data_IF_971941353138
#
_entry.id   IF_971941353138
#
_cell.length_a   1.000
_cell.length_b   1.000
_cell.length_c   1.000
_cell.angle_alpha   90.00
_cell.angle_beta   90.00
_cell.angle_gamma   90.00
#
_symmetry.space_group_name_H-M   'P 1'
#
loop_
_entity.id
_entity.type
_entity.pdbx_description
1 polymer ?
#
# COMPACT_ATOMS: atom_id res chain seq x y z
N UNK A 1 -4.05 9.44 -4.78
CA UNK A 1 -4.31 7.61 -6.58
C UNK A 1 -4.13 6.43 -5.55
N UNK A 2 -5.10 5.26 -6.24
CA UNK A 2 -4.12 4.24 -5.87
C UNK A 2 -4.59 2.94 -7.14
N UNK A 3 -3.84 2.78 -7.13
CA UNK A 3 -3.72 1.01 -8.03
C UNK A 3 -3.97 -0.41 -7.32
N UNK A 4 -5.19 -1.31 -8.15
CA UNK A 4 -5.02 -2.14 -7.40
C UNK A 4 -4.80 -3.34 -8.51
N UNK A 5 -3.64 -4.49 -8.04
CA UNK A 5 -4.14 -5.58 -8.97
C UNK A 5 -4.32 -6.51 -8.00
N UNK A 6 -5.57 -7.40 -8.82
CA UNK A 6 -6.71 -8.38 -8.19
C UNK A 6 -5.75 -9.67 -8.60
N UNK A 7 -5.88 -10.58 -7.80
CA UNK A 7 -6.22 -11.98 -7.95
C UNK A 7 -4.18 -12.38 -7.87
N UNK A 8 -3.63 -11.30 -7.12
CA UNK A 8 -2.43 -11.80 -6.72
C UNK A 8 -2.17 -12.84 -6.21
N UNK A 9 -1.30 -13.97 -6.17
CA UNK A 9 -0.83 -15.17 -5.28
C UNK A 9 0.14 -14.92 -4.88
N UNK A 10 -0.13 -15.29 -3.06
CA UNK A 10 1.05 -15.60 -2.45
C UNK A 10 1.20 -16.32 -1.47
N UNK A 11 2.73 -16.42 -1.24
CA UNK A 11 3.04 -17.51 -0.72
C UNK A 11 3.94 -17.55 0.22
N UNK A 12 3.17 -17.57 1.56
CA UNK A 12 4.61 -16.93 2.89
C UNK A 12 4.59 -18.35 3.82
N UNK A 13 5.50 -17.88 5.05
CA UNK A 13 5.74 -18.89 5.88
C UNK A 13 4.27 -18.75 6.83
N UNK A 14 3.88 -19.40 7.83
CA UNK A 14 3.02 -18.69 9.03
C UNK A 14 2.80 -19.77 9.61
N UNK A 15 2.72 -19.63 11.13
CA UNK A 15 2.76 -20.56 11.86
C UNK A 15 3.64 -22.24 11.99
N UNK A 16 4.83 -21.83 10.99
CA UNK A 16 5.64 -22.95 10.84
C UNK A 16 5.14 -23.67 9.48
N UNK A 17 4.31 -23.56 9.09
CA UNK A 17 3.69 -23.63 7.81
C UNK A 17 3.88 -23.08 6.07
N UNK A 18 4.04 -23.26 5.10
CA UNK A 18 3.83 -22.85 3.91
C UNK A 18 2.60 -22.78 3.58
N UNK A 19 2.10 -21.47 3.59
CA UNK A 19 1.05 -20.92 3.08
C UNK A 19 0.61 -20.37 1.68
N UNK A 20 -0.84 -20.63 1.03
CA UNK A 20 -0.78 -20.00 -0.10
C UNK A 20 -2.29 -19.14 -0.08
N UNK A 21 -2.18 -17.96 -0.92
CA UNK A 21 -3.05 -17.68 -0.67
C UNK A 21 -3.77 -16.67 -1.59
N UNK A 22 -4.67 -16.50 -2.41
CA UNK A 22 -5.04 -15.08 -3.25
C UNK A 22 -5.46 -13.69 -2.37
N UNK A 23 -4.68 -12.67 -2.74
CA UNK A 23 -5.04 -11.72 -2.43
C UNK A 23 -4.88 -10.87 -3.59
N UNK A 24 -5.37 -8.93 -3.03
CA UNK A 24 -4.94 -8.44 -3.73
C UNK A 24 -4.18 -7.36 -3.19
N UNK A 25 -3.08 -6.60 -4.14
CA UNK A 25 -2.22 -5.57 -4.21
C UNK A 25 -2.93 -4.10 -4.43
N UNK A 26 -2.75 -3.16 -3.36
CA UNK A 26 -3.31 -2.19 -3.36
C UNK A 26 -1.81 -0.82 -3.27
N UNK A 27 -1.96 -0.10 -4.03
CA UNK A 27 -0.83 0.95 -4.58
C UNK A 27 -1.12 1.88 -4.51
N UNK A 28 -0.62 2.55 -2.68
CA UNK A 28 -1.41 4.34 -3.10
C UNK A 28 -0.12 4.87 -3.19
N UNK A 29 -0.57 6.24 -4.03
CA UNK A 29 0.65 7.09 -3.87
C UNK A 29 0.56 8.54 -3.11
N UNK A 30 1.09 8.51 -2.36
CA UNK A 30 0.77 10.09 -1.23
C UNK A 30 2.43 10.64 -1.10
N UNK A 31 2.32 11.80 0.07
CA UNK A 31 3.40 12.43 -0.02
C UNK A 31 3.45 11.42 1.57
N UNK A 32 5.62 12.01 1.65
CA UNK A 32 5.94 11.43 2.85
C UNK A 32 5.10 11.36 4.48
N UNK A 33 4.64 13.22 4.69
CA UNK A 33 4.02 13.71 5.44
C UNK A 33 2.44 12.88 5.85
N UNK A 34 1.84 12.13 5.10
CA UNK A 34 0.76 11.27 5.45
C UNK A 34 1.02 10.19 5.09
N UNK A 35 2.36 9.28 5.03
CA UNK A 35 1.97 7.81 5.50
C UNK A 35 2.10 7.51 6.53
N UNK A 36 2.05 8.38 8.00
CA UNK A 36 1.57 7.65 9.22
C UNK A 36 0.05 7.38 9.38
N UNK A 37 -0.55 8.50 8.61
CA UNK A 37 -1.82 8.25 8.62
C UNK A 37 -2.86 7.70 8.00
N UNK A 38 -2.22 7.52 6.35
CA UNK A 38 -2.40 6.66 5.72
C UNK A 38 -2.51 5.15 6.36
N UNK A 39 -1.29 4.71 7.00
CA UNK A 39 -1.07 3.38 7.36
C UNK A 39 -2.33 3.03 9.04
N UNK A 40 -2.36 3.87 9.58
CA UNK A 40 -3.31 4.24 10.57
C UNK A 40 -4.83 3.71 10.02
N UNK A 41 -5.55 4.58 8.90
CA UNK A 41 -6.68 4.50 8.53
C UNK A 41 -6.17 3.03 7.70
N UNK A 42 -5.74 2.55 6.88
CA UNK A 42 -5.25 1.22 6.18
C UNK A 42 -5.43 0.08 7.37
N UNK A 43 -4.81 0.16 8.26
CA UNK A 43 -4.78 -0.81 9.51
C UNK A 43 -6.22 -0.86 9.96
N UNK A 44 -7.06 0.16 10.44
CA UNK A 44 -8.25 0.00 11.07
C UNK A 44 -9.11 -0.61 10.11
N UNK A 45 -9.27 -0.80 8.71
CA UNK A 45 -9.80 -0.90 7.55
C UNK A 45 -9.47 -2.08 7.47
N UNK A 46 -8.56 -3.11 7.61
CA UNK A 46 -8.11 -4.10 7.16
C UNK A 46 -8.29 -5.14 7.95
N UNK A 47 -8.79 -6.25 7.52
CA UNK A 47 -9.47 -7.40 7.88
C UNK A 47 -8.30 -8.71 8.42
N UNK A 48 -6.77 -8.35 8.12
CA UNK A 48 -6.25 -8.94 8.63
C UNK A 48 -5.56 -8.49 10.08
N UNK A 49 -5.38 -8.87 10.82
CA UNK A 49 -4.97 -8.54 12.28
C UNK A 49 -3.05 -8.03 12.36
N UNK A 50 -2.46 -8.80 11.57
CA UNK A 50 -0.93 -7.96 10.84
C UNK A 50 -1.05 -8.43 9.33
N UNK A 51 -1.43 -7.24 8.91
CA UNK A 51 -1.79 -6.75 7.26
C UNK A 51 0.12 -6.38 7.11
N UNK A 52 0.51 -6.98 5.93
CA UNK A 52 1.19 -6.18 4.69
C UNK A 52 1.37 -4.69 4.21
N UNK A 53 1.96 -3.38 5.66
CA UNK A 53 1.36 -2.18 4.90
C UNK A 53 3.40 -1.98 4.79
N UNK A 54 3.60 -1.46 3.56
CA UNK A 54 5.26 -1.22 3.64
C UNK A 54 5.34 0.48 2.80
N UNK A 55 5.95 0.85 3.27
CA UNK A 55 6.08 2.50 2.48
C UNK A 55 7.41 2.79 1.46
N UNK A 56 7.53 2.77 0.73
CA UNK A 56 8.86 2.88 -0.48
C UNK A 56 8.82 4.42 -0.98
N UNK A 57 9.57 4.79 -0.31
CA UNK A 57 10.50 6.13 -1.24
C UNK A 57 10.82 6.13 -2.19
N UNK A 58 9.99 7.08 -2.95
CA UNK A 58 10.25 7.08 -4.79
C UNK A 58 11.82 7.91 -4.85
N UNK A 59 12.71 7.56 -5.81
CA UNK A 59 13.71 8.23 -6.02
C UNK A 59 13.58 9.56 -7.12
N UNK A 60 12.37 9.06 -7.85
CA UNK A 60 12.08 10.37 -8.99
C UNK A 60 10.95 10.14 -8.98
N UNK A 61 10.33 11.33 -9.18
CA UNK A 61 8.95 11.29 -9.66
C UNK A 61 8.51 12.46 -10.77
N UNK A 62 8.09 12.12 -11.80
CA UNK A 62 8.05 13.36 -12.80
C UNK A 62 7.09 14.72 -12.23
N UNK A 63 7.70 15.91 -12.66
CA UNK A 63 6.84 17.32 -11.68
C UNK A 63 5.90 17.63 -11.90
N UNK A 64 5.30 17.14 -13.58
CA UNK A 64 4.02 17.43 -13.90
C UNK A 64 2.52 16.23 -12.79
N UNK A 65 3.22 15.10 -12.74
CA UNK A 65 2.19 14.16 -12.02
C UNK A 65 2.53 14.32 -10.64
N UNK A 66 3.94 14.66 -9.72
CA UNK A 66 3.78 15.34 -8.23
C UNK A 66 2.89 16.56 -8.07
N UNK A 67 3.41 17.84 -9.42
CA UNK A 67 2.50 18.34 -8.96
C UNK A 67 1.09 18.15 -9.03
N UNK A 68 0.13 17.54 -9.87
CA UNK A 68 -1.07 16.63 -9.77
C UNK A 68 -2.07 16.12 -8.75
N UNK A 69 -0.28 15.37 -8.49
CA UNK A 69 -0.85 14.56 -6.60
C UNK A 69 -0.71 15.24 -5.34
N UNK A 70 -0.32 16.09 -5.22
CA UNK A 70 -0.43 17.51 -4.48
C UNK A 70 -1.59 18.14 -4.28
N UNK A 71 -2.11 18.22 -5.73
CA UNK A 71 -3.17 19.40 -5.58
C UNK A 71 -4.47 18.71 -5.36
N UNK A 72 -4.39 17.19 -5.60
CA UNK A 72 -5.38 16.07 -5.03
C UNK A 72 -4.99 15.27 -3.58
N UNK A 73 -4.14 15.86 -2.78
CA UNK A 73 -4.28 15.02 -1.40
C UNK A 73 -4.62 16.16 -0.36
N UNK A 74 -4.93 17.50 -0.75
CA UNK A 74 -5.19 18.17 0.60
C UNK A 74 -4.53 18.60 1.11
#
# INVERSE_FOLDING_TARGET
CVNIIPHMQSIYRWDGTIQQGKEALLIAKTRADKVHDLNARVRSLHSYDMPAILAIPLLHVDADFAKWLDENLG
#
